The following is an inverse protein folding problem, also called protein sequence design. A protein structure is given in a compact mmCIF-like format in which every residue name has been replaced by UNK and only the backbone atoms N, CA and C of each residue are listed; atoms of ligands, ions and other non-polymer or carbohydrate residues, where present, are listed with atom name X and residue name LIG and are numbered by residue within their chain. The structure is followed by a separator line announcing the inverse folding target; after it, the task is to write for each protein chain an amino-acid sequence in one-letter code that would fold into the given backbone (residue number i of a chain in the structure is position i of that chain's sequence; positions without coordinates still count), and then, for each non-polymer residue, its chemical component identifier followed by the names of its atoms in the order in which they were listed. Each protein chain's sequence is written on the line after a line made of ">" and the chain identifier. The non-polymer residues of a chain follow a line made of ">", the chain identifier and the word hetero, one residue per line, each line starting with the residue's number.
data_IF_455129673300
#
_entry.id   IF_455129673300
#
_cell.length_a   1.000
_cell.length_b   1.000
_cell.length_c   1.000
_cell.angle_alpha   90.00
_cell.angle_beta   90.00
_cell.angle_gamma   90.00
#
_symmetry.space_group_name_H-M   'P 1'
#
loop_
_entity.id
_entity.type
_entity.pdbx_description
1 polymer ?
#
# COMPACT_ATOMS: atom_id res chain seq x y z
N UNK A 1 -0.54 -23.18 2.08
CA UNK A 1 -0.76 -21.53 2.48
C UNK A 1 -0.73 -22.03 3.94
N UNK A 2 0.19 -21.83 4.71
CA UNK A 2 -0.10 -21.59 6.21
C UNK A 2 -1.12 -20.79 6.97
N UNK A 3 -2.03 -20.80 7.20
CA UNK A 3 -3.34 -19.95 7.84
C UNK A 3 -2.51 -18.72 8.64
N UNK A 4 -1.71 -19.07 9.15
CA UNK A 4 -0.76 -18.19 10.43
C UNK A 4 -0.40 -16.42 8.89
N UNK A 5 0.00 -17.49 7.79
CA UNK A 5 0.60 -16.15 6.81
C UNK A 5 -0.13 -15.30 6.15
N UNK A 6 -0.98 -16.10 6.24
CA UNK A 6 -2.54 -15.00 5.73
C UNK A 6 -3.16 -13.99 6.61
N UNK A 7 -3.51 -14.50 7.88
CA UNK A 7 -3.78 -13.71 9.15
C UNK A 7 -2.61 -12.73 9.16
N UNK A 8 -1.33 -12.87 9.58
CA UNK A 8 0.19 -11.49 9.56
C UNK A 8 -0.12 -10.78 8.57
N UNK A 9 -0.35 -11.15 7.41
CA UNK A 9 -0.23 -10.22 6.20
C UNK A 9 -1.76 -9.03 6.16
N UNK A 10 -2.43 -9.86 6.93
CA UNK A 10 -4.08 -9.26 6.68
C UNK A 10 -3.57 -8.47 8.18
N UNK A 11 -2.79 -8.72 9.19
CA UNK A 11 -2.27 -7.42 10.38
C UNK A 11 -2.01 -6.87 9.76
N UNK A 12 -0.58 -6.32 9.08
CA UNK A 12 0.31 -5.72 8.41
C UNK A 12 -0.72 -4.65 7.41
N UNK A 13 -1.46 -5.36 6.75
CA UNK A 13 -2.28 -4.21 5.99
C UNK A 13 -3.31 -3.96 6.73
N UNK A 14 -3.79 -4.53 7.67
CA UNK A 14 -4.74 -3.60 8.49
C UNK A 14 -4.20 -2.08 8.88
N UNK A 15 -3.39 -2.51 9.85
CA UNK A 15 -2.51 -1.04 10.19
C UNK A 15 -1.61 -0.15 9.42
N UNK A 16 -1.19 -0.63 8.51
CA UNK A 16 -0.76 0.30 7.56
C UNK A 16 -1.85 0.92 6.43
N UNK A 17 -2.85 0.10 6.66
CA UNK A 17 -4.11 1.43 5.78
C UNK A 17 -4.28 2.08 6.40
N UNK A 18 -4.75 1.74 7.79
CA UNK A 18 -5.07 3.21 8.75
C UNK A 18 -3.78 3.95 8.60
N UNK A 19 -2.63 3.68 8.86
CA UNK A 19 -1.61 5.08 9.25
C UNK A 19 -1.93 5.63 7.86
N UNK A 20 -2.07 5.58 7.01
CA UNK A 20 -2.25 6.63 5.57
C UNK A 20 -1.16 6.52 4.63
N UNK A 21 -0.02 6.22 5.29
CA UNK A 21 1.02 6.49 4.66
C UNK A 21 1.75 5.84 3.36
N UNK A 22 0.73 5.35 2.91
CA UNK A 22 1.08 4.38 1.48
C UNK A 22 0.00 4.83 0.66
N UNK A 23 0.39 4.72 -0.66
CA UNK A 23 -1.17 4.75 -1.70
C UNK A 23 -1.30 2.86 -2.03
N UNK A 24 -2.57 3.08 -2.78
CA UNK A 24 -3.54 1.68 -2.49
C UNK A 24 -2.47 0.60 -3.34
N UNK A 25 -1.47 0.90 -4.32
CA UNK A 25 -0.59 0.41 -5.16
C UNK A 25 0.69 -0.44 -4.21
N UNK A 26 1.05 0.62 -3.28
CA UNK A 26 2.00 0.10 -2.67
C UNK A 26 1.75 -0.60 -1.15
N UNK A 27 0.41 -0.22 -0.53
CA UNK A 27 -0.03 -1.32 -0.45
C UNK A 27 -0.53 -2.76 -0.08
N UNK A 28 -0.85 -2.95 -1.99
CA UNK A 28 -1.03 -4.11 -2.25
C UNK A 28 0.03 -4.95 -2.55
N UNK A 29 1.55 -3.98 -3.00
CA UNK A 29 2.29 -5.03 -3.57
C UNK A 29 3.34 -5.17 -2.10
N UNK A 30 3.13 -4.51 -1.06
CA UNK A 30 4.14 -4.69 -0.09
C UNK A 30 2.98 -5.85 1.04
N UNK A 31 1.86 -5.78 0.97
CA UNK A 31 0.84 -7.27 1.43
C UNK A 31 1.51 -8.67 0.65
N UNK A 32 1.43 -8.46 -0.63
CA UNK A 32 1.86 -9.09 -1.77
C UNK A 32 3.12 -9.92 -1.34
N UNK A 33 4.49 -9.04 -1.12
CA UNK A 33 5.79 -9.68 -0.63
C UNK A 33 5.81 -10.17 0.63
N UNK A 34 4.51 -10.18 1.66
CA UNK A 34 4.42 -11.09 2.71
C UNK A 34 4.16 -12.37 2.44
N UNK A 35 2.87 -12.48 0.99
CA UNK A 35 2.31 -13.36 1.19
C UNK A 35 3.55 -14.74 0.40
N UNK A 36 4.19 -13.62 -0.56
CA UNK A 36 5.52 -14.35 -1.29
C UNK A 36 6.33 -15.50 -0.69
N UNK A 37 6.04 -15.26 0.80
CA UNK A 37 7.31 -15.77 1.84
C UNK A 37 6.55 -17.52 2.22
N UNK A 38 6.03 -17.74 1.44
CA UNK A 38 4.65 -19.40 1.55
C UNK A 38 5.18 -19.58 0.29
N UNK A 39 5.69 -21.05 1.05
CA UNK A 39 6.20 -22.01 -0.08
C UNK A 39 4.90 -22.38 -0.93
N UNK A 40 4.89 -22.45 -2.51
CA UNK A 40 3.93 -22.56 -3.50
C UNK A 40 2.98 -21.66 -4.02
N UNK A 41 3.56 -20.44 -3.42
CA UNK A 41 2.77 -19.23 -4.09
C UNK A 41 3.41 -18.19 -4.81
N UNK A 42 2.78 -18.11 -6.04
CA UNK A 42 3.13 -17.60 -7.20
C UNK A 42 3.34 -16.17 -7.32
N UNK A 43 3.97 -14.94 -7.46
CA UNK A 43 4.26 -13.56 -7.36
C UNK A 43 2.44 -12.89 -7.69
N UNK A 44 1.69 -13.80 -8.86
CA UNK A 44 0.51 -13.56 -9.52
C UNK A 44 -0.44 -13.79 -8.37
N UNK A 45 -0.59 -14.53 -7.91
CA UNK A 45 -1.36 -15.12 -6.61
C UNK A 45 -1.13 -14.73 -5.38
N UNK A 46 -0.37 -14.17 -5.28
CA UNK A 46 0.30 -13.31 -3.48
C UNK A 46 -0.13 -11.68 -4.24
N UNK A 47 0.14 -11.38 -5.35
CA UNK A 47 -1.13 -9.84 -5.66
C UNK A 47 -2.87 -10.07 -5.78
N UNK A 48 -3.07 -11.21 -6.28
CA UNK A 48 -4.28 -11.60 -6.41
C UNK A 48 -4.84 -11.35 -4.46
N UNK A 49 -3.80 -12.30 -4.24
CA UNK A 49 -4.62 -12.09 -2.34
C UNK A 49 -4.43 -10.88 -1.86
N UNK A 50 -3.57 -10.19 -2.04
CA UNK A 50 -3.11 -8.94 -1.52
C UNK A 50 -3.95 -7.91 -1.99
N UNK A 51 -4.96 -7.39 -3.04
CA UNK A 51 -5.81 -7.15 -3.41
C UNK A 51 -7.46 -7.49 -2.44
N UNK A 52 -6.98 -9.01 -2.51
CA UNK A 52 -8.80 -9.25 -1.76
C UNK A 52 -8.36 -9.07 -0.05
N UNK A 53 -7.46 -8.98 0.46
CA UNK A 53 -7.14 -7.70 1.33
C UNK A 53 -7.10 -6.68 1.91
N UNK A 54 -6.20 -5.94 0.58
CA UNK A 54 -6.20 -4.45 1.01
C UNK A 54 -7.62 -3.41 0.16
N UNK A 55 -8.00 -4.00 -0.82
CA UNK A 55 -9.12 -3.51 -1.14
C UNK A 55 -10.34 -2.88 -0.13
N UNK A 56 -10.94 -3.79 0.62
CA UNK A 56 -11.97 -3.98 1.68
C UNK A 56 -11.54 -3.19 2.74
N UNK A 57 -10.36 -3.35 3.10
CA UNK A 57 -9.55 -2.22 4.27
C UNK A 57 -9.43 -1.32 4.04
N UNK A 58 -9.10 -0.46 2.44
CA UNK A 58 -9.02 0.58 1.97
C UNK A 58 -10.61 1.23 1.85
N UNK A 59 -11.45 0.53 1.94
CA UNK A 59 -13.01 1.42 1.06
C UNK A 59 -13.41 1.25 2.72
N UNK A 60 -13.31 0.59 4.01
CA UNK A 60 -14.01 0.88 5.21
C UNK A 60 -13.07 2.05 5.96
N UNK A 61 -11.84 2.32 5.35
CA UNK A 61 -11.06 3.54 5.85
C UNK A 61 -11.50 4.82 5.14
N UNK A 62 -11.63 4.12 4.16
CA UNK A 62 -12.33 5.72 3.11
C UNK A 62 -14.09 6.09 3.87
N UNK A 63 -14.82 5.06 3.89
CA UNK A 63 -15.53 5.59 4.98
C UNK A 63 -15.66 6.21 5.83
N UNK A 64 -14.74 5.53 6.90
CA UNK A 64 -14.42 6.11 8.06
C UNK A 64 -13.91 7.61 8.06
N UNK A 65 -12.98 8.03 6.98
CA UNK A 65 -12.74 9.17 6.79
C UNK A 65 -13.58 10.21 6.41
N UNK A 66 -15.03 9.82 5.62
CA UNK A 66 -15.98 10.60 4.99
C UNK A 66 -16.79 10.85 6.57
N UNK A 67 -16.44 10.68 7.89
CA UNK A 67 -17.20 11.14 9.50
C UNK A 67 -16.32 11.83 9.79
N UNK A 68 -15.05 12.01 9.29
CA UNK A 68 -14.44 13.23 10.06
C UNK A 68 -14.33 14.79 9.69
N UNK A 69 -13.79 15.33 10.71
CA UNK A 69 -14.51 17.28 10.29
C UNK A 69 -13.56 17.29 9.91
N UNK A 70 -13.98 18.31 8.47
CA UNK A 70 -13.32 18.52 7.63
C UNK A 70 -12.48 20.48 8.12
N UNK A 71 -13.50 20.76 8.93
CA UNK A 71 -12.97 21.65 9.10
C UNK A 71 -11.69 21.89 10.59
N UNK A 72 -11.56 20.96 10.96
CA UNK A 72 -10.23 20.99 11.59
C UNK A 72 -9.06 19.85 11.36
N UNK A 73 -7.88 20.21 11.96
CA UNK A 73 -6.85 19.94 11.18
C UNK A 73 -6.89 18.44 11.96
N UNK A 74 -6.38 17.03 10.91
CA UNK A 74 -6.02 15.87 11.22
C UNK A 74 -4.86 15.75 12.44
N UNK A 75 -4.53 14.97 13.47
CA UNK A 75 -3.30 14.93 14.23
C UNK A 75 -1.83 14.58 13.10
N UNK A 76 -2.18 14.32 12.49
CA UNK A 76 -1.12 14.03 10.41
C UNK A 76 -1.03 15.40 10.24
N UNK A 77 -2.24 16.32 9.98
CA UNK A 77 -1.90 17.05 9.63
C UNK A 77 -0.80 18.49 10.26
N UNK A 78 -1.26 18.64 11.44
CA UNK A 78 -0.60 18.98 12.70
C UNK A 78 0.76 18.97 12.88
N UNK A 79 1.56 17.46 12.37
CA UNK A 79 2.48 17.03 12.47
C UNK A 79 3.62 17.55 11.13
N UNK A 80 2.48 17.37 9.92
CA UNK A 80 3.28 17.71 8.63
C UNK A 80 3.86 18.90 8.72
N UNK A 81 2.60 19.91 9.42
CA UNK A 81 3.24 21.44 9.00
C UNK A 81 4.44 21.73 10.04
N UNK A 82 4.38 20.77 11.57
CA UNK A 82 5.71 21.19 12.31
C UNK A 82 6.86 21.13 11.47
N UNK A 83 6.30 19.50 11.15
CA UNK A 83 8.06 18.94 10.25
C UNK A 83 8.54 19.56 9.29
N UNK A 84 7.62 19.96 8.28
CA UNK A 84 7.34 20.82 7.38
C UNK A 84 8.68 22.14 7.28
N UNK A 85 8.29 22.97 9.17
CA UNK A 85 8.93 24.13 9.90
C UNK A 85 10.25 23.57 10.04
N UNK A 86 10.63 22.47 11.30
CA UNK A 86 11.48 22.09 11.29
C UNK A 86 12.97 21.91 10.17
N UNK A 87 12.02 21.44 8.85
CA UNK A 87 13.27 21.13 8.03
C UNK A 87 13.03 22.46 7.26
N UNK A 88 12.39 23.45 7.05
CA UNK A 88 12.55 24.65 6.09
C UNK A 88 12.95 25.87 7.05
N UNK A 89 12.46 25.80 8.26
CA UNK A 89 12.85 27.20 8.69
C UNK A 89 13.53 27.05 9.91
N UNK A 90 14.37 25.99 10.26
CA UNK A 90 15.49 25.42 11.58
C UNK A 90 16.31 24.57 10.88
N UNK A 91 16.41 24.43 9.18
CA UNK A 91 17.30 23.46 9.18
C UNK A 91 17.30 21.86 9.93
N UNK A 92 16.40 21.40 10.52
CA UNK A 92 16.11 20.14 11.14
C UNK A 92 15.78 19.23 10.28
N UNK A 93 16.31 18.77 9.36
CA UNK A 93 15.55 17.63 8.70
C UNK A 93 14.69 16.74 9.30
N UNK A 94 12.91 16.35 9.33
CA UNK A 94 12.40 16.01 9.77
C UNK A 94 11.56 15.06 9.20
N UNK A 95 11.23 13.81 9.51
CA UNK A 95 10.99 12.88 8.56
C UNK A 95 9.94 11.90 9.26
N UNK A 96 8.21 11.81 8.83
CA UNK A 96 7.25 10.63 9.35
C UNK A 96 7.64 9.89 9.01
N UNK A 97 6.80 8.94 9.76
CA UNK A 97 6.96 7.45 9.07
C UNK A 97 8.06 6.86 8.50
N UNK A 98 9.54 7.14 9.24
CA UNK A 98 10.64 6.92 8.54
C UNK A 98 11.81 5.99 8.83
N UNK A 99 11.83 5.00 8.18
CA UNK A 99 12.95 3.45 8.60
C UNK A 99 11.38 2.55 9.10
N UNK A 100 11.78 1.36 9.17
CA UNK A 100 10.92 0.58 10.08
C UNK A 100 11.29 0.82 11.46
N UNK A 101 12.83 0.98 12.48
CA UNK A 101 13.00 1.55 13.59
C UNK A 101 13.81 2.37 14.13
N UNK A 102 14.20 3.01 15.32
CA UNK A 102 14.96 4.07 15.86
C UNK A 102 16.00 4.26 15.21
N UNK A 103 17.36 2.90 15.33
CA UNK A 103 18.12 2.56 14.57
C UNK A 103 18.57 2.72 13.46
N UNK A 104 17.84 2.27 12.68
CA UNK A 104 18.11 2.95 10.97
C UNK A 104 17.43 4.34 10.98
N UNK A 105 16.88 4.60 11.42
CA UNK A 105 16.40 6.00 11.56
C UNK A 105 17.40 7.13 11.82
N UNK A 106 18.46 6.68 12.84
CA UNK A 106 19.27 7.44 13.42
C UNK A 106 20.42 7.35 12.52
N UNK A 107 20.95 5.82 11.71
CA UNK A 107 21.69 5.64 10.67
C UNK A 107 21.54 6.87 9.42
N UNK A 108 20.36 6.76 8.97
CA UNK A 108 19.87 7.13 7.73
C UNK A 108 19.68 8.57 7.44
N UNK A 109 19.05 9.47 8.49
CA UNK A 109 18.41 10.63 8.90
C UNK A 109 19.41 11.64 8.54
N UNK A 110 19.27 12.50 7.44
CA UNK A 110 20.11 13.77 7.33
C UNK A 110 20.91 12.67 5.36
N UNK A 111 20.40 11.38 4.84
CA UNK A 111 21.15 10.83 4.03
C UNK A 111 20.62 11.90 2.93
N UNK A 112 19.55 12.17 2.56
CA UNK A 112 18.99 12.89 1.39
C UNK A 112 19.16 14.46 2.16
N UNK A 113 19.45 15.12 2.87
CA UNK A 113 19.53 16.39 3.24
C UNK A 113 20.58 17.32 2.50
N UNK A 114 19.19 18.30 1.53
CA UNK A 114 20.21 19.19 0.37
C UNK A 114 20.55 20.37 0.67
N UNK A 115 20.13 20.47 2.06
CA UNK A 115 20.76 21.92 2.65
C UNK A 115 21.58 22.46 3.44
N UNK A 116 22.15 23.26 3.36
CA UNK A 116 23.59 23.47 3.99
C UNK A 116 23.46 23.58 5.34
N UNK A 117 24.39 22.60 6.35
CA UNK A 117 24.97 23.01 7.23
C UNK A 117 23.26 22.32 8.41
N UNK A 118 22.74 21.25 8.31
CA UNK A 118 21.52 20.91 9.46
C UNK A 118 22.25 20.91 10.46
N UNK A 119 21.63 21.38 11.52
CA UNK A 119 21.91 21.28 13.29
C UNK A 119 21.59 20.36 13.98
N UNK A 120 20.30 19.66 13.65
CA UNK A 120 20.26 18.30 13.76
C UNK A 120 18.94 17.90 12.93
N UNK A 121 17.96 16.63 13.85
CA UNK A 121 17.48 15.76 12.86
C UNK A 121 16.10 15.72 13.89
N UNK A 122 14.86 15.33 13.43
CA UNK A 122 13.59 14.94 14.18
C UNK A 122 13.12 13.71 13.36
N UNK A 123 12.59 12.74 13.58
CA UNK A 123 11.75 11.91 12.84
C UNK A 123 11.04 11.04 14.39
N UNK A 124 10.01 10.71 13.78
CA UNK A 124 9.30 9.17 13.88
C UNK A 124 9.25 7.55 12.90
N UNK A 125 9.65 6.26 13.64
CA UNK A 125 9.56 5.48 12.25
C UNK A 125 7.90 4.48 12.65
N UNK A 126 8.26 3.49 11.43
CA UNK A 126 7.08 2.91 11.30
C UNK A 126 6.26 2.46 12.70
N UNK A 127 7.28 1.23 13.32
CA UNK A 127 6.98 0.58 14.55
C UNK A 127 6.28 1.52 15.87
N UNK A 128 6.40 2.99 15.09
CA UNK A 128 5.97 4.37 16.27
C UNK A 128 4.78 4.12 15.76
N UNK A 129 4.34 4.29 14.98
CA UNK A 129 2.96 4.87 13.63
C UNK A 129 2.36 3.36 13.86
N UNK A 130 2.42 2.32 13.93
CA UNK A 130 2.04 0.73 14.01
C UNK A 130 1.36 0.50 15.53
N UNK A 131 2.24 1.11 16.48
CA UNK A 131 1.85 0.69 17.73
C UNK A 131 0.99 2.00 18.07
N UNK A 132 0.91 3.06 17.43
CA UNK A 132 0.02 4.22 17.60
C UNK A 132 -1.53 3.53 17.17
N UNK A 133 -1.01 3.13 15.89
CA UNK A 133 -2.41 2.73 14.79
C UNK A 133 -3.30 1.51 15.63
N UNK A 134 -2.59 0.56 16.30
CA UNK A 134 -2.68 -0.72 16.99
C UNK A 134 -3.28 -0.19 18.21
N UNK A 135 -2.81 0.85 19.06
CA UNK A 135 -3.01 1.07 20.31
C UNK A 135 -3.68 2.67 20.42
N UNK A 136 -4.73 3.09 20.07
CA UNK A 136 -5.63 4.28 20.78
C UNK A 136 -4.95 4.55 21.71
N UNK A 137 -5.10 5.86 22.03
CA UNK A 137 -4.43 6.57 23.68
C UNK A 137 -2.71 6.43 23.50
N UNK A 138 -2.55 6.03 23.08
CA UNK A 138 -0.73 5.87 23.25
C UNK A 138 -0.09 7.26 22.53
N UNK A 139 1.27 7.05 22.10
CA UNK A 139 2.00 8.47 22.26
C UNK A 139 2.90 8.49 21.18
N UNK A 140 2.87 9.45 20.04
CA UNK A 140 3.83 9.18 19.02
C UNK A 140 5.15 9.62 19.80
N UNK A 141 6.07 8.90 19.62
CA UNK A 141 7.42 8.96 20.04
C UNK A 141 8.05 9.69 18.68
N UNK A 142 8.56 11.07 19.22
CA UNK A 142 9.68 11.62 18.47
C UNK A 142 11.02 11.70 18.80
N UNK A 143 11.93 11.16 17.71
CA UNK A 143 13.48 10.92 17.89
C UNK A 143 13.80 12.26 17.81
N UNK A 144 15.06 12.69 18.43
CA UNK A 144 15.57 13.96 17.54
C UNK A 144 17.35 14.01 18.34
N UNK A 145 17.69 14.78 17.09
CA UNK A 145 19.69 14.97 17.66
C UNK A 145 20.11 16.12 17.17
N UNK A 146 21.27 15.77 17.04
CA UNK A 146 22.32 16.60 16.56
C UNK A 146 23.34 16.00 16.09
N UNK A 147 23.78 16.36 14.59
CA UNK A 147 24.86 15.78 13.86
C UNK A 147 26.16 15.90 14.78
N UNK A 148 27.25 14.97 14.23
CA UNK A 148 27.98 14.84 14.44
C UNK A 148 28.89 16.62 14.00
N UNK A 149 29.76 17.24 15.34
CA UNK A 149 30.34 18.64 14.65
C UNK A 149 28.88 19.68 14.59
N UNK A 150 27.72 19.46 15.12
CA UNK A 150 26.75 20.73 14.82
C UNK A 150 27.58 21.65 16.09
N UNK A 151 27.39 22.87 15.45
CA UNK A 151 26.85 23.86 17.28
C UNK A 151 26.49 23.97 17.94
N UNK A 152 24.91 23.52 17.87
CA UNK A 152 23.65 23.18 18.43
C UNK A 152 24.38 22.35 19.46
N UNK A 153 23.74 22.55 20.75
CA UNK A 153 23.51 21.33 21.25
C UNK A 153 21.85 20.55 21.40
N UNK A 154 22.44 19.33 21.79
CA UNK A 154 20.87 18.34 21.47
C UNK A 154 19.79 18.97 22.33
N UNK A 155 19.80 19.41 23.51
CA UNK A 155 18.84 20.22 24.35
C UNK A 155 18.32 21.40 23.53
N UNK A 156 18.95 22.18 22.77
CA UNK A 156 18.49 23.42 21.98
C UNK A 156 17.74 22.91 20.73
N UNK A 157 18.09 22.08 20.19
CA UNK A 157 17.21 20.97 19.48
C UNK A 157 16.00 20.25 19.56
N UNK A 158 16.11 19.86 20.49
CA UNK A 158 15.19 19.17 21.75
C UNK A 158 14.10 20.26 21.73
N UNK A 159 14.78 21.48 22.48
CA UNK A 159 13.59 22.49 22.95
C UNK A 159 13.00 23.55 21.54
N UNK A 160 13.76 23.04 20.03
CA UNK A 160 13.05 23.77 18.87
C UNK A 160 12.25 23.26 18.60
N UNK A 161 12.29 21.78 18.77
CA UNK A 161 11.37 20.77 18.03
C UNK A 161 10.00 20.88 19.11
N UNK A 162 10.02 20.82 20.42
CA UNK A 162 8.86 20.81 21.11
C UNK A 162 8.07 22.10 20.61
N UNK A 163 9.10 23.40 20.77
CA UNK A 163 7.88 25.14 20.56
C UNK A 163 7.21 24.55 19.27
N UNK A 164 8.25 24.04 18.23
CA UNK A 164 7.36 23.88 16.72
C UNK A 164 6.23 22.68 16.86
N UNK A 165 6.03 22.18 17.58
CA UNK A 165 5.10 20.77 17.67
C UNK A 165 4.26 21.65 18.32
N UNK A 166 4.15 22.05 19.54
CA UNK A 166 2.94 22.76 19.83
C UNK A 166 2.34 24.15 19.59
N UNK A 167 3.63 24.92 18.61
CA UNK A 167 2.75 26.18 17.96
C UNK A 167 2.06 25.19 16.79
N UNK A 168 2.02 23.48 16.43
CA UNK A 168 1.66 23.38 15.44
C UNK A 168 0.21 22.87 16.01
N UNK A 169 -0.38 23.32 16.83
CA UNK A 169 -1.30 22.48 18.20
C UNK A 169 -1.17 21.50 18.58
N UNK A 170 -0.12 20.67 18.87
CA UNK A 170 0.13 19.09 19.06
C UNK A 170 0.18 19.43 20.88
N UNK A 171 -0.56 18.60 21.52
CA UNK A 171 0.01 18.02 22.79
C UNK A 171 1.42 17.22 23.32
N UNK A 172 2.24 18.10 23.56
CA UNK A 172 3.71 18.06 23.57
C UNK A 172 4.43 17.51 24.92
N UNK A 173 4.36 16.59 25.70
CA UNK A 173 5.42 15.91 27.07
C UNK A 173 6.43 16.15 26.62
N UNK A 174 7.41 16.34 27.22
CA UNK A 174 8.80 16.32 27.61
C UNK A 174 9.68 17.14 28.92
N UNK A 175 10.33 16.54 29.51
CA UNK A 175 11.13 17.22 31.05
C UNK A 175 12.38 17.81 30.31
N UNK A 176 12.65 17.73 28.84
CA UNK A 176 14.01 18.31 28.90
C UNK A 176 15.21 17.65 28.70
N UNK A 177 15.29 15.97 29.27
CA UNK A 177 15.87 14.84 29.33
C UNK A 177 16.17 14.76 27.79
N UNK A 178 17.72 14.93 27.41
CA UNK A 178 17.75 14.50 26.01
C UNK A 178 18.76 12.80 25.52
N UNK A 179 17.98 12.06 26.47
CA UNK A 179 18.26 10.80 26.48
C UNK A 179 16.90 9.79 25.58
N UNK A 180 15.90 11.11 26.22
CA UNK A 180 14.80 10.39 26.10
C UNK A 180 13.56 10.85 24.82
N UNK A 181 12.78 10.70 24.04
CA UNK A 181 12.01 11.17 22.96
C UNK A 181 11.09 12.32 23.56
N UNK A 182 10.88 13.22 22.96
CA UNK A 182 9.58 13.72 22.53
C UNK A 182 8.31 13.26 22.26
N UNK A 183 7.20 13.26 23.52
CA UNK A 183 6.01 12.39 23.37
C UNK A 183 5.03 13.28 23.15
N UNK A 184 4.25 13.15 21.75
CA UNK A 184 3.01 13.63 21.31
C UNK A 184 1.96 12.78 21.39
N UNK A 185 1.38 13.79 22.38
CA UNK A 185 -0.23 13.09 23.09
C UNK A 185 -1.04 12.98 22.30
N UNK A 186 -1.87 12.11 21.58
CA UNK A 186 -3.24 12.20 21.04
C UNK A 186 -4.07 10.76 21.42
N UNK A 187 -5.36 11.35 21.18
CA UNK A 187 -6.44 10.26 21.60
C UNK A 187 -6.39 9.30 20.34
N UNK A 188 -6.49 9.53 18.95
CA UNK A 188 -6.70 9.28 18.11
C UNK A 188 -5.92 9.01 16.64
N UNK A 189 -5.51 8.36 15.78
CA UNK A 189 -4.36 8.61 14.56
C UNK A 189 -5.34 8.93 13.85
N UNK A 190 -5.38 9.84 12.58
CA UNK A 190 -6.11 10.33 11.55
C UNK A 190 -5.29 11.33 10.64
N UNK A 191 -4.98 10.24 10.01
CA UNK A 191 -4.33 10.76 8.18
C UNK A 191 -4.92 10.08 7.32
N UNK A 192 -5.75 10.96 6.26
CA UNK A 192 -6.19 10.61 5.11
C UNK A 192 -5.80 9.72 4.21
N UNK A 193 -6.04 8.89 3.55
CA UNK A 193 -5.43 8.20 2.57
C UNK A 193 -5.00 8.92 1.15
N UNK A 194 -3.74 8.45 0.76
CA UNK A 194 -3.50 9.02 -0.46
C UNK A 194 -3.94 8.65 -1.75
N UNK A 195 -5.11 9.03 -2.01
CA UNK A 195 -6.04 8.62 -3.10
C UNK A 195 -5.10 9.11 -4.73
N UNK A 196 -4.51 8.25 -5.36
CA UNK A 196 -4.38 8.41 -7.03
C UNK A 196 -5.54 7.87 -7.44
N UNK A 197 -5.35 8.82 -9.17
CA UNK A 197 -6.13 8.62 -10.39
C UNK A 197 -5.66 7.68 -10.75
N UNK A 198 -6.78 6.35 -11.20
CA UNK A 198 -7.02 4.85 -11.42
C UNK A 198 -6.84 4.36 -10.22
N UNK A 199 -6.70 4.21 -9.04
CA UNK A 199 -6.82 3.43 -7.79
C UNK A 199 -7.73 2.41 -8.35
N UNK A 200 -8.74 2.90 -8.76
CA UNK A 200 -10.39 2.16 -8.53
C UNK A 200 -10.10 1.49 -10.07
N UNK A 201 -9.54 1.54 -10.78
CA UNK A 201 -9.50 1.11 -12.65
C UNK A 201 -9.11 -0.06 -12.80
N UNK A 202 -7.64 -0.22 -11.91
CA UNK A 202 -7.23 -1.51 -12.02
C UNK A 202 -8.01 -2.73 -11.25
N UNK A 203 -8.58 -2.26 -10.29
CA UNK A 203 -9.39 -3.36 -9.12
C UNK A 203 -10.26 -4.18 -10.22
N UNK A 204 -11.21 -3.53 -11.01
CA UNK A 204 -12.12 -4.50 -11.89
C UNK A 204 -11.76 -4.97 -13.22
N UNK A 205 -10.58 -4.97 -13.72
CA UNK A 205 -9.79 -5.33 -15.07
C UNK A 205 -9.37 -7.63 -14.66
N UNK A 206 -8.79 -7.82 -13.76
CA UNK A 206 -8.82 -8.91 -13.54
C UNK A 206 -9.21 -10.02 -12.98
N UNK A 207 -10.17 -9.49 -11.81
CA UNK A 207 -11.21 -10.33 -11.20
C UNK A 207 -11.74 -11.51 -11.82
N UNK A 208 -12.29 -11.29 -13.55
CA UNK A 208 -12.93 -12.02 -13.81
C UNK A 208 -12.46 -12.85 -15.30
N UNK A 209 -11.02 -13.10 -15.26
CA UNK A 209 -10.67 -13.02 -16.54
C UNK A 209 -10.13 -14.97 -16.64
N UNK A 210 -10.04 -15.56 -15.63
CA UNK A 210 -9.58 -17.03 -15.62
C UNK A 210 -10.43 -17.92 -15.20
N UNK A 211 -11.69 -17.81 -16.35
CA UNK A 211 -12.50 -19.54 -16.46
C UNK A 211 -11.58 -20.42 -17.01
N UNK A 212 -11.20 -21.25 -16.17
CA UNK A 212 -10.88 -22.88 -17.00
C UNK A 212 -10.86 -23.31 -17.95
N UNK A 213 -9.67 -23.32 -18.24
CA UNK A 213 -8.99 -23.88 -19.45
C UNK A 213 -7.65 -25.10 -19.00
N UNK A 214 -8.24 -25.56 -18.13
CA UNK A 214 -7.05 -27.06 -17.95
C UNK A 214 -8.20 -28.26 -17.59
N UNK A 215 -8.56 -28.49 -19.30
CA UNK A 215 -9.26 -29.77 -19.13
C UNK A 215 -9.59 -30.43 -20.42
N UNK A 216 -8.82 -30.54 -21.47
CA UNK A 216 -9.49 -31.46 -22.34
C UNK A 216 -8.41 -32.57 -22.58
N UNK A 217 -8.65 -33.40 -22.09
CA UNK A 217 -7.70 -35.05 -22.17
C UNK A 217 -8.59 -35.29 -23.81
N UNK A 218 -7.43 -35.54 -24.63
CA UNK A 218 -8.02 -36.00 -25.99
C UNK A 218 -7.74 -37.69 -25.81
N UNK A 219 -9.23 -37.79 -25.61
CA UNK A 219 -9.42 -39.56 -26.12
C UNK A 219 -9.07 -39.74 -27.45
N UNK A 220 -8.19 -40.24 -28.33
CA UNK A 220 -7.71 -40.76 -29.67
C UNK A 220 -9.07 -42.05 -29.33
N UNK A 221 -10.16 -41.79 -30.38
CA UNK A 221 -11.03 -42.91 -30.41
C UNK A 221 -10.14 -43.30 -32.00
N UNK A 222 -9.56 -44.56 -31.80
CA UNK A 222 -9.73 -45.31 -33.28
C UNK A 222 -10.76 -45.88 -33.29
N UNK A 223 -11.29 -45.64 -34.57
CA UNK A 223 -12.62 -45.97 -35.29
C UNK A 223 -11.53 -46.88 -36.65
N UNK A 224 -11.14 -47.97 -36.70
CA UNK A 224 -11.35 -49.26 -37.43
C UNK A 224 -13.00 -49.19 -38.22
N UNK A 225 -13.02 -48.95 -39.42
CA UNK A 225 -13.88 -49.53 -39.65
C UNK A 225 -13.84 -50.15 -40.97
N UNK A 226 -14.20 -51.37 -41.58
CA UNK A 226 -13.72 -52.42 -42.60
C UNK A 226 -14.37 -51.80 -44.15
N UNK A 227 -13.78 -52.53 -45.58
CA UNK A 227 -14.16 -52.70 -46.54
C UNK A 227 -14.94 -53.18 -46.87
N UNK A 228 -16.14 -52.86 -47.60
CA UNK A 228 -16.70 -53.61 -48.74
C UNK A 228 -17.43 -52.48 -49.76
N UNK A 229 -16.60 -52.39 -51.08
CA UNK A 229 -17.01 -53.24 -52.29
C UNK A 229 -18.59 -52.71 -53.20
N UNK A 230 -18.21 -52.16 -53.99
CA UNK A 230 -18.79 -52.43 -55.57
C UNK A 230 -19.82 -51.74 -56.22
N UNK A 231 -19.51 -51.41 -57.57
CA UNK A 231 -20.52 -50.93 -58.66
C UNK A 231 -20.90 -49.43 -59.16
N UNK A 232 -20.06 -49.34 -60.16
CA UNK A 232 -20.18 -49.15 -61.57
C UNK A 232 -20.59 -47.75 -62.44
N UNK A 233 -20.17 -46.77 -62.88
CA UNK A 233 -20.50 -46.48 -64.12
C UNK A 233 -21.64 -45.27 -64.58
N UNK A 234 -21.44 -44.49 -65.21
CA UNK A 234 -22.21 -44.10 -66.16
C UNK A 234 -23.34 -42.68 -66.60
N UNK A 235 -23.04 -41.97 -67.40
CA UNK A 235 -23.42 -41.04 -68.06
C UNK A 235 -24.66 -39.88 -67.54
N UNK A 236 -23.93 -38.64 -68.20
CA UNK A 236 -24.44 -37.63 -69.06
C UNK A 236 -26.40 -37.62 -69.43
N UNK A 237 -26.73 -36.88 -69.11
CA UNK A 237 -27.63 -35.64 -70.10
C UNK A 237 -29.20 -35.98 -70.25
N UNK A 238 -29.83 -34.89 -70.06
CA UNK A 238 -31.18 -34.97 -70.57
C UNK A 238 -32.37 -34.51 -70.55
N UNK A 239 -32.62 -33.43 -69.77
CA UNK A 239 -33.78 -32.22 -70.83
C UNK A 239 -35.37 -32.79 -70.24
N UNK A 240 -36.07 -31.61 -69.85
CA UNK A 240 -37.10 -31.39 -69.98
C UNK A 240 -37.35 -29.80 -69.63
N UNK A 241 -37.81 -29.01 -70.32
CA UNK A 241 -38.90 -27.59 -70.11
C UNK A 241 -39.05 -27.07 -71.52
N UNK A 242 -40.44 -27.97 -71.71
CA UNK A 242 -41.25 -27.44 -72.86
C UNK A 242 -42.37 -26.41 -72.74
N UNK A 243 -43.08 -25.83 -73.13
CA UNK A 243 -43.74 -24.60 -72.69
C UNK A 243 -44.37 -24.01 -74.12
N UNK A 244 -44.73 -24.48 -75.26
CA UNK A 244 -45.96 -23.55 -76.32
C UNK A 244 -46.31 -22.17 -75.59
N UNK A 245 -46.78 -20.87 -76.19
CA UNK A 245 -47.39 -20.81 -77.16
C UNK A 245 -47.40 -20.19 -78.33
N UNK A 246 -48.10 -19.59 -79.05
CA UNK A 246 -48.28 -18.94 -80.51
C UNK A 246 -49.40 -17.75 -80.90
N UNK A 247 -48.58 -17.02 -81.66
CA UNK A 247 -49.47 -16.67 -82.85
C UNK A 247 -48.10 -15.92 -83.83
#
# INVERSE_FOLDING_TARGET
>A
MSDNSQEYAAEIAQWRVKSGFWTLADLINNTAEVLEHDEGTTPREATRMARQIVIPLWNEQLALQQSWPQEEKTIEEKLAVAFDSLDKNHKIPALMNFTCCRTCGVSEIGGDWTGDDPVGYAFFHEQTTEGFVKFPGSTIMIYYGTFQGSPMKCLDVGNTVVRVLRRAGLSVEWDGDTKRGIEVVCEEWKKRLIVKEGDFDEADSDYYSDDDKEGEEEEEIETEDSEMDDLSEGELSGLLQDASEPI
#
